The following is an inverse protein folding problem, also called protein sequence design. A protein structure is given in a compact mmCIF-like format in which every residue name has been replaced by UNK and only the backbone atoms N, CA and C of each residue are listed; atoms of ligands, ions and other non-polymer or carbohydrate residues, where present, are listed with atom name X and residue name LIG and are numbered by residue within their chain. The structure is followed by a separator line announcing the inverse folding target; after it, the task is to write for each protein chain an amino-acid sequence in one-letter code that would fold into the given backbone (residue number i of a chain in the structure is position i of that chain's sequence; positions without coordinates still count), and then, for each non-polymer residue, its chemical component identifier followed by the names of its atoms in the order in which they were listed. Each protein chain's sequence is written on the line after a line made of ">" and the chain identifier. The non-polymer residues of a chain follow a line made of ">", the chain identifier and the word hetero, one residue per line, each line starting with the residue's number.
data_IF_785224824258
#
_entry.id   IF_785224824258
#
_cell.length_a   1.000
_cell.length_b   1.000
_cell.length_c   1.000
_cell.angle_alpha   90.00
_cell.angle_beta   90.00
_cell.angle_gamma   90.00
#
_symmetry.space_group_name_H-M   'P 1'
#
loop_
_entity.id
_entity.type
_entity.pdbx_description
1 polymer ?
#
# COMPACT_ATOMS: atom_id res chain seq x y z
N UNK A 1 -6.47 -36.12 17.43
CA UNK A 1 -7.25 -35.33 16.55
C UNK A 1 -6.18 -34.14 16.13
N UNK A 2 -6.18 -35.08 14.19
CA UNK A 2 -5.33 -34.25 13.31
C UNK A 2 -5.79 -32.99 13.60
N UNK A 3 -5.13 -31.94 13.95
CA UNK A 3 -5.69 -30.35 13.65
C UNK A 3 -5.29 -30.45 11.70
N UNK A 4 -6.46 -30.48 11.15
CA UNK A 4 -6.91 -30.23 10.06
C UNK A 4 -7.14 -28.89 10.10
N UNK A 5 -6.07 -28.16 9.94
CA UNK A 5 -6.39 -26.28 9.59
C UNK A 5 -6.18 -26.28 8.50
N UNK A 6 -7.07 -26.53 7.62
CA UNK A 6 -7.28 -25.77 6.21
C UNK A 6 -6.62 -24.40 5.78
N UNK A 7 -5.42 -24.81 5.40
CA UNK A 7 -4.98 -23.51 4.82
C UNK A 7 -5.51 -22.71 3.69
N UNK A 8 -5.81 -21.56 4.57
CA UNK A 8 -6.65 -19.98 3.81
C UNK A 8 -6.22 -20.37 2.26
N UNK A 9 -6.79 -19.96 1.37
CA UNK A 9 -6.14 -20.32 0.03
C UNK A 9 -6.48 -18.78 -0.24
N UNK A 10 -5.49 -18.15 0.13
CA UNK A 10 -5.77 -16.46 -0.62
C UNK A 10 -5.32 -16.28 -2.01
N UNK A 11 -6.60 -15.44 -2.91
CA UNK A 11 -6.65 -15.68 -4.54
C UNK A 11 -5.42 -14.99 -5.66
N UNK A 12 -4.24 -15.41 -5.69
CA UNK A 12 -2.96 -14.17 -6.26
C UNK A 12 -3.79 -13.46 -7.38
N UNK A 13 -3.40 -12.20 -6.94
CA UNK A 13 -3.80 -11.42 -8.41
C UNK A 13 -2.39 -10.92 -9.33
N UNK A 14 -1.09 -10.49 -8.25
CA UNK A 14 -0.10 -9.68 -8.71
C UNK A 14 0.94 -10.42 -8.21
N UNK A 15 2.00 -10.27 -8.51
CA UNK A 15 2.68 -11.74 -7.71
C UNK A 15 4.11 -11.15 -8.03
N UNK A 16 4.48 -10.78 -6.71
CA UNK A 16 6.40 -10.14 -7.24
C UNK A 16 7.08 -11.14 -7.24
N UNK A 17 8.02 -10.87 -6.33
CA UNK A 17 9.47 -11.80 -6.29
C UNK A 17 9.35 -12.72 -4.78
N UNK A 18 8.81 -11.57 -3.77
CA UNK A 18 8.70 -12.19 -2.22
C UNK A 18 7.91 -12.01 -1.71
N UNK A 19 6.50 -11.26 -2.52
CA UNK A 19 4.77 -11.20 -1.95
C UNK A 19 4.17 -11.29 -3.36
N UNK A 20 3.10 -10.98 -2.77
CA UNK A 20 1.67 -11.28 -4.19
C UNK A 20 0.51 -10.19 -2.99
N UNK A 21 0.07 -9.74 -4.62
CA UNK A 21 -1.29 -8.90 -3.78
C UNK A 21 -2.55 -10.19 -4.16
N UNK A 22 -3.66 -10.02 -3.12
CA UNK A 22 -5.19 -10.63 -3.02
C UNK A 22 -6.24 -9.64 -2.69
N UNK A 23 -7.22 -10.17 -3.19
CA UNK A 23 -7.94 -9.23 -2.14
C UNK A 23 -8.17 -8.76 -0.95
N UNK A 24 -8.82 -7.73 -0.45
CA UNK A 24 -9.34 -7.39 0.37
C UNK A 24 -10.23 -8.46 1.19
N UNK A 25 -9.41 -9.22 2.26
CA UNK A 25 -11.01 -10.40 3.49
C UNK A 25 -11.05 -9.92 4.38
N UNK A 26 -11.82 -9.79 4.82
CA UNK A 26 -12.48 -10.15 6.49
C UNK A 26 -12.14 -11.18 7.05
N UNK A 27 -11.54 -12.19 6.53
CA UNK A 27 -11.04 -13.12 7.58
C UNK A 27 -9.54 -12.14 8.09
N UNK A 28 -9.45 -11.69 8.09
CA UNK A 28 -7.60 -11.14 8.01
C UNK A 28 -8.36 -9.62 9.23
N UNK A 29 -9.64 -9.52 9.67
CA UNK A 29 -10.00 -8.24 10.39
C UNK A 29 -9.20 -8.24 11.68
N UNK A 30 -8.93 -9.62 12.65
CA UNK A 30 -7.90 -9.83 13.94
C UNK A 30 -6.76 -8.79 13.31
N UNK A 31 -5.74 -9.25 12.37
CA UNK A 31 -4.76 -8.67 12.09
C UNK A 31 -4.86 -7.38 11.59
N UNK A 32 -5.27 -6.93 10.66
CA UNK A 32 -5.35 -5.28 10.39
C UNK A 32 -5.99 -4.49 11.67
N UNK A 33 -6.63 -4.81 12.92
CA UNK A 33 -7.29 -4.34 13.56
C UNK A 33 -6.18 -3.90 15.01
N UNK A 34 -5.15 -4.99 14.46
CA UNK A 34 -3.68 -5.37 15.53
C UNK A 34 -3.01 -4.38 14.95
N UNK A 35 -2.97 -3.60 13.56
CA UNK A 35 -1.79 -2.90 12.83
C UNK A 35 -1.92 -1.83 12.91
N UNK A 36 -3.41 -1.14 12.74
CA UNK A 36 -3.31 0.12 12.88
C UNK A 36 -3.92 0.78 14.35
N UNK A 37 -3.95 -0.34 15.12
CA UNK A 37 -4.38 0.11 16.79
C UNK A 37 -2.12 -0.14 17.05
N UNK A 38 -1.41 -0.55 16.73
CA UNK A 38 0.40 0.08 16.66
C UNK A 38 0.42 1.38 16.44
N UNK A 39 0.84 1.86 17.89
CA UNK A 39 1.19 3.65 17.57
C UNK A 39 2.35 3.38 16.55
N UNK A 40 3.44 2.54 16.75
CA UNK A 40 4.29 2.77 15.49
C UNK A 40 4.15 2.66 13.96
N UNK A 41 2.44 2.18 13.64
CA UNK A 41 1.97 2.14 12.23
C UNK A 41 1.15 3.35 12.60
N UNK A 42 -0.15 3.45 13.39
CA UNK A 42 -0.72 4.71 13.27
C UNK A 42 -0.54 6.22 13.60
N UNK A 43 0.48 6.45 13.72
CA UNK A 43 1.26 7.53 13.51
C UNK A 43 1.87 7.76 12.38
N UNK A 44 2.19 6.65 11.19
CA UNK A 44 2.95 6.82 10.08
C UNK A 44 0.63 6.95 8.76
N UNK A 45 -0.10 6.55 9.43
CA UNK A 45 -1.30 6.62 8.82
C UNK A 45 -2.21 8.13 8.95
N UNK A 46 -1.62 8.51 10.00
CA UNK A 46 -2.25 9.81 10.19
C UNK A 46 -3.51 10.06 11.57
N UNK A 47 -3.75 11.52 11.75
CA UNK A 47 -4.41 11.89 13.28
C UNK A 47 -5.85 10.62 13.28
N UNK A 48 -6.23 10.70 12.47
CA UNK A 48 -7.72 9.61 12.82
C UNK A 48 -7.00 8.29 13.12
N UNK A 49 -5.76 7.91 12.27
CA UNK A 49 -5.25 6.30 13.22
C UNK A 49 -5.14 6.28 14.51
N UNK A 50 -4.20 7.47 15.24
CA UNK A 50 -3.59 7.42 16.31
C UNK A 50 -4.47 8.60 17.42
N UNK A 51 -5.46 8.66 17.10
CA UNK A 51 -6.33 9.57 17.99
C UNK A 51 -7.57 8.33 18.62
N UNK A 52 -8.11 7.77 17.77
CA UNK A 52 -9.01 6.84 17.73
C UNK A 52 -8.41 4.94 18.14
N UNK A 53 -9.08 4.86 18.91
CA UNK A 53 -8.55 3.01 19.14
C UNK A 53 -10.11 2.28 18.44
N UNK A 54 -9.43 1.71 16.69
CA UNK A 54 -9.93 0.98 16.01
C UNK A 54 -10.44 -0.75 16.83
N UNK A 55 -12.07 -0.76 17.04
CA UNK A 55 -12.90 -1.64 17.06
C UNK A 55 -12.83 -2.69 16.00
N UNK A 56 -13.01 -3.84 16.34
CA UNK A 56 -13.24 -4.93 15.11
C UNK A 56 -14.54 -4.22 14.41
N UNK A 57 -15.39 -3.91 14.48
CA UNK A 57 -16.58 -3.87 14.10
C UNK A 57 -16.18 -2.74 13.05
N UNK A 58 -15.93 -1.03 13.43
CA UNK A 58 -14.85 -0.63 12.80
C UNK A 58 -14.44 -0.62 11.36
N UNK A 59 -13.28 -1.78 11.79
CA UNK A 59 -12.55 -1.97 10.93
C UNK A 59 -12.89 -2.93 9.77
N UNK A 60 -13.75 -3.82 10.47
CA UNK A 60 -14.75 -4.55 9.32
C UNK A 60 -15.74 -3.37 8.04
N UNK A 61 -16.37 -2.20 9.07
CA UNK A 61 -17.14 -1.59 8.12
C UNK A 61 -15.74 -0.73 6.86
N UNK A 62 -14.44 -0.29 7.26
CA UNK A 62 -13.50 0.03 6.72
C UNK A 62 -13.23 -0.63 5.59
N UNK A 63 -12.79 -2.06 5.83
CA UNK A 63 -12.23 -3.07 4.91
C UNK A 63 -13.33 -3.18 4.08
N UNK A 64 -14.55 -3.21 4.38
CA UNK A 64 -15.70 -3.55 3.65
C UNK A 64 -15.63 -2.37 2.33
N UNK A 65 -15.82 -0.88 3.05
CA UNK A 65 -15.63 0.19 1.91
C UNK A 65 -14.40 -0.25 0.89
N UNK A 66 -13.18 0.08 1.14
CA UNK A 66 -11.91 -0.24 0.64
C UNK A 66 -11.97 -1.54 -0.30
N UNK A 67 -12.70 -2.52 0.07
CA UNK A 67 -12.84 -3.93 -0.62
C UNK A 67 -13.46 -3.62 -2.40
N UNK A 68 -14.43 -2.51 -2.37
CA UNK A 68 -15.03 -2.25 -3.75
C UNK A 68 -13.81 -1.05 -4.69
N UNK A 69 -12.65 -0.93 -3.88
CA UNK A 69 -11.73 -0.11 -4.36
C UNK A 69 -10.44 -1.08 -4.95
N UNK A 70 -9.55 0.13 -5.93
CA UNK A 70 -8.61 -1.10 -6.11
C UNK A 70 -7.55 -0.87 -5.39
N UNK A 71 -7.93 -1.67 -4.27
CA UNK A 71 -6.87 -1.73 -2.79
C UNK A 71 -6.91 -3.48 -2.56
N UNK A 72 -6.10 -3.83 -2.14
CA UNK A 72 -5.15 -4.92 -2.28
C UNK A 72 -4.63 -5.43 -0.79
N UNK A 73 -4.69 -6.57 -0.35
CA UNK A 73 -4.19 -7.14 0.93
C UNK A 73 -2.67 -7.87 -0.29
N UNK A 74 -1.46 -6.82 0.90
CA UNK A 74 -0.23 -7.46 0.54
C UNK A 74 0.47 -8.82 1.44
N UNK A 75 0.35 -9.85 0.71
CA UNK A 75 0.88 -11.11 1.83
C UNK A 75 1.90 -11.49 1.14
N UNK A 76 3.11 -12.40 1.98
CA UNK A 76 3.92 -13.10 1.52
C UNK A 76 3.93 -13.88 0.66
N UNK A 77 4.91 -14.93 0.29
CA UNK A 77 4.50 -15.61 -1.15
C UNK A 77 4.49 -16.96 -0.24
N UNK A 78 5.48 -17.12 1.03
CA UNK A 78 6.26 -18.04 1.89
C UNK A 78 5.22 -18.71 2.47
N UNK A 79 4.06 -17.56 3.25
CA UNK A 79 3.20 -18.16 3.96
C UNK A 79 2.05 -17.53 4.07
N UNK A 80 1.78 -16.45 3.00
CA UNK A 80 0.63 -16.02 3.36
C UNK A 80 0.32 -14.83 4.38
N UNK A 81 1.56 -14.93 4.79
CA UNK A 81 1.28 -13.74 6.24
C UNK A 81 0.75 -12.62 5.42
N UNK A 82 -0.18 -11.84 6.10
CA UNK A 82 -0.54 -10.46 6.21
C UNK A 82 0.67 -9.30 6.28
N UNK A 83 1.19 -8.47 5.47
CA UNK A 83 1.87 -7.40 5.49
C UNK A 83 1.05 -6.21 5.86
N UNK A 84 0.03 -6.31 5.02
CA UNK A 84 -1.45 -4.73 5.30
C UNK A 84 -1.72 -4.50 4.02
N UNK A 85 -2.04 -3.28 3.62
CA UNK A 85 -2.73 -2.93 2.17
C UNK A 85 -2.00 -2.22 1.35
N UNK A 86 -2.12 -2.21 -0.17
CA UNK A 86 -1.48 -0.90 -0.77
C UNK A 86 -2.62 -0.94 -1.75
N UNK A 87 -2.77 0.46 -2.61
CA UNK A 87 -4.00 0.53 -3.61
C UNK A 87 -4.19 1.80 -3.71
N UNK A 88 -5.38 2.13 -4.71
CA UNK A 88 -5.97 3.49 -4.64
C UNK A 88 -6.87 3.99 -4.12
N UNK A 89 -6.79 5.43 -3.21
CA UNK A 89 -7.74 5.66 -2.78
C UNK A 89 -8.91 6.70 -3.23
N UNK A 90 -8.01 6.84 -4.64
CA UNK A 90 -8.61 8.03 -5.77
C UNK A 90 -8.50 7.33 -6.81
N UNK A 91 -9.32 7.00 -8.27
CA UNK A 91 -8.81 6.84 -9.46
C UNK A 91 -9.69 7.82 -9.84
N UNK A 92 -9.11 8.59 -10.69
CA UNK A 92 -10.05 9.34 -12.17
C UNK A 92 -9.14 9.11 -13.38
N UNK A 93 -10.26 8.23 -13.93
CA UNK A 93 -10.32 7.39 -14.96
C UNK A 93 -10.09 8.11 -16.28
N UNK A 94 -10.93 9.43 -16.33
CA UNK A 94 -11.32 10.57 -17.33
C UNK A 94 -9.63 11.04 -17.63
N UNK A 95 -9.19 11.50 -16.23
CA UNK A 95 -7.65 12.43 -16.31
C UNK A 95 -6.40 11.45 -16.28
N UNK A 96 -6.82 10.08 -15.84
CA UNK A 96 -5.96 8.76 -15.71
C UNK A 96 -4.66 9.36 -14.59
N UNK A 97 -5.27 9.95 -13.63
CA UNK A 97 -4.42 9.85 -12.16
C UNK A 97 -5.33 9.12 -11.07
N UNK A 98 -4.49 8.51 -10.19
CA UNK A 98 -4.67 8.20 -9.04
C UNK A 98 -4.00 8.65 -7.56
N UNK A 99 -4.43 8.13 -6.65
CA UNK A 99 -3.45 8.79 -5.18
C UNK A 99 -3.25 7.42 -4.77
N UNK A 100 -2.35 7.17 -4.56
CA UNK A 100 -1.68 5.92 -3.53
C UNK A 100 -1.96 6.35 -2.43
N UNK A 101 -2.46 4.92 -1.18
CA UNK A 101 -2.54 4.76 0.05
C UNK A 101 -2.23 3.37 0.23
N UNK A 102 -0.73 3.20 1.35
CA UNK A 102 0.04 2.05 1.49
C UNK A 102 -0.23 2.17 3.10
N UNK A 103 -0.03 1.12 3.83
CA UNK A 103 -0.10 0.20 4.72
C UNK A 103 0.68 -0.72 4.88
N UNK A 104 2.01 -0.69 5.12
CA UNK A 104 3.10 -2.05 5.82
C UNK A 104 3.13 -2.34 6.71
N UNK A 105 2.08 -2.54 7.88
CA UNK A 105 1.87 -2.16 9.02
C UNK A 105 2.63 -3.49 9.87
N UNK A 106 2.79 -4.58 9.42
CA UNK A 106 3.42 -6.16 10.15
C UNK A 106 5.05 -5.52 10.74
N UNK A 107 5.12 -5.22 12.29
CA UNK A 107 6.95 -4.37 12.54
C UNK A 107 8.16 -5.68 12.36
N UNK A 108 7.84 -7.30 12.21
CA UNK A 108 8.28 -8.26 11.76
C UNK A 108 8.86 -7.91 10.76
N UNK A 109 8.35 -7.26 10.01
CA UNK A 109 8.45 -7.53 8.38
C UNK A 109 9.66 -6.32 7.65
N UNK A 110 9.22 -5.17 8.25
CA UNK A 110 9.51 -3.87 8.17
C UNK A 110 11.23 -4.15 7.99
N UNK A 111 11.71 -3.09 6.97
CA UNK A 111 13.20 -3.02 6.42
C UNK A 111 13.61 -4.18 5.58
N UNK A 112 12.70 -5.27 5.18
CA UNK A 112 13.34 -6.28 4.96
C UNK A 112 13.14 -6.03 2.84
N UNK A 113 12.59 -4.72 2.61
CA UNK A 113 12.22 -4.14 0.87
C UNK A 113 10.65 -4.70 0.62
N UNK A 114 9.95 -5.51 1.56
CA UNK A 114 9.09 -5.67 1.06
C UNK A 114 7.76 -4.25 0.74
N UNK A 115 7.99 -3.54 1.42
CA UNK A 115 7.63 -1.88 1.07
C UNK A 115 8.08 -1.49 -0.14
N UNK A 116 8.81 -1.63 -0.72
CA UNK A 116 9.73 -1.25 -2.02
C UNK A 116 9.19 -1.59 -3.03
N UNK A 117 8.99 -3.45 -2.59
CA UNK A 117 8.15 -4.46 -3.88
C UNK A 117 7.02 -3.97 -3.92
N UNK A 118 5.91 -3.85 -2.90
CA UNK A 118 5.01 -3.59 -3.21
C UNK A 118 4.75 -2.36 -4.05
N UNK A 119 5.31 -1.47 -3.68
CA UNK A 119 5.08 0.03 -4.67
C UNK A 119 5.00 -0.08 -6.34
N UNK A 120 6.35 -0.97 -6.19
CA UNK A 120 6.77 -1.27 -7.68
C UNK A 120 5.54 -2.12 -7.86
N UNK A 121 5.18 -3.12 -7.36
CA UNK A 121 4.10 -3.87 -8.31
C UNK A 121 3.18 -2.94 -8.61
N UNK A 122 2.44 -2.34 -7.12
CA UNK A 122 1.40 -1.46 -7.83
C UNK A 122 1.43 -0.50 -8.80
N UNK A 123 2.77 0.43 -9.17
CA UNK A 123 2.83 1.05 -9.73
C UNK A 123 2.94 0.45 -11.23
N UNK A 124 3.75 -0.44 -11.32
CA UNK A 124 2.99 -1.34 -12.69
C UNK A 124 2.03 -1.79 -12.78
N UNK A 125 0.78 -2.04 -11.90
CA UNK A 125 -0.44 -2.07 -12.51
C UNK A 125 -1.21 -0.95 -12.85
N UNK A 126 -0.88 0.08 -12.02
CA UNK A 126 -1.00 1.84 -11.84
C UNK A 126 -0.76 1.92 -13.77
N UNK A 127 0.44 2.27 -14.16
CA UNK A 127 0.63 2.56 -15.24
C UNK A 127 1.03 1.72 -16.38
N UNK A 128 0.25 0.04 -16.59
CA UNK A 128 0.86 -0.98 -17.47
C UNK A 128 -0.92 -1.46 -17.66
N UNK A 129 -1.70 -1.35 -16.58
CA UNK A 129 -3.29 -2.03 -16.40
C UNK A 129 -4.28 -0.52 -16.27
N UNK A 130 -4.02 -0.16 -15.63
CA UNK A 130 -4.80 0.62 -15.58
C UNK A 130 -4.67 2.41 -16.46
N UNK A 131 -3.29 2.28 -16.75
CA UNK A 131 -2.98 2.97 -18.35
C UNK A 131 -3.24 4.42 -17.69
N UNK A 132 -2.80 5.02 -16.17
CA UNK A 132 -2.93 6.01 -15.45
C UNK A 132 -1.38 6.65 -15.72
N UNK A 133 -2.20 8.36 -15.87
CA UNK A 133 -0.49 9.30 -16.72
C UNK A 133 0.20 9.83 -15.09
N UNK A 134 -0.20 10.11 -14.33
CA UNK A 134 0.15 10.64 -12.96
C UNK A 134 -0.36 9.70 -11.69
N UNK A 135 1.00 9.25 -10.66
CA UNK A 135 0.35 8.33 -9.86
C UNK A 135 1.00 9.50 -8.35
N UNK A 136 0.31 10.22 -8.23
CA UNK A 136 0.89 10.97 -6.54
C UNK A 136 0.06 9.65 -5.09
N UNK A 137 1.18 10.55 -3.92
CA UNK A 137 0.82 10.21 -2.62
C UNK A 137 0.85 11.17 -1.93
N UNK A 138 0.82 10.96 -0.42
CA UNK A 138 1.04 12.02 0.52
C UNK A 138 1.55 11.52 1.90
N UNK A 139 3.25 12.43 2.08
CA UNK A 139 3.23 11.40 3.53
C UNK A 139 3.98 12.85 4.32
N UNK A 140 3.70 12.46 5.59
CA UNK A 140 3.95 13.24 6.79
C UNK A 140 5.41 13.59 6.53
N UNK A 141 5.89 14.75 6.90
CA UNK A 141 6.78 15.30 6.77
C UNK A 141 7.83 14.04 7.82
N UNK A 142 7.21 14.17 9.19
CA UNK A 142 7.87 13.14 10.39
C UNK A 142 8.25 11.49 10.09
N UNK A 143 7.68 11.31 8.68
CA UNK A 143 7.78 10.00 8.11
C UNK A 143 8.93 9.63 7.45
N UNK A 144 10.54 10.19 7.82
CA UNK A 144 10.98 10.11 7.29
C UNK A 144 11.48 8.91 6.43
N UNK A 145 11.33 7.65 7.30
CA UNK A 145 11.69 6.21 6.53
C UNK A 145 10.82 5.88 4.93
N UNK A 146 9.10 6.62 5.28
CA UNK A 146 8.30 6.57 3.70
C UNK A 146 8.80 7.47 3.03
N UNK A 147 9.20 8.81 3.25
CA UNK A 147 9.41 9.87 1.98
C UNK A 147 11.05 9.37 1.55
N UNK A 148 11.74 8.94 1.93
CA UNK A 148 13.07 8.28 1.65
C UNK A 148 12.82 7.04 1.10
N UNK A 149 11.85 5.97 1.11
CA UNK A 149 11.52 4.58 0.20
C UNK A 149 10.74 5.28 -0.93
N UNK A 150 9.59 6.68 -0.75
CA UNK A 150 9.51 7.05 -2.20
C UNK A 150 10.12 7.98 -3.33
N UNK A 151 11.21 8.95 -2.49
CA UNK A 151 12.36 9.32 -3.00
C UNK A 151 13.25 7.99 -4.44
N UNK A 152 13.59 7.02 -3.33
CA UNK A 152 14.09 5.93 -3.90
C UNK A 152 13.54 5.20 -5.07
N UNK A 153 12.19 5.32 -5.28
CA UNK A 153 11.18 4.40 -6.07
C UNK A 153 11.35 5.19 -6.98
N UNK A 154 11.36 7.03 -7.24
CA UNK A 154 11.28 7.87 -8.10
C UNK A 154 10.24 8.59 -8.03
N UNK A 155 9.46 8.62 -7.11
CA UNK A 155 8.66 9.86 -6.51
C UNK A 155 9.04 11.23 -6.43
N UNK A 156 8.74 12.14 -6.86
CA UNK A 156 8.98 13.89 -6.88
C UNK A 156 8.42 14.31 -5.94
N UNK A 157 8.19 15.63 -5.15
CA UNK A 157 8.19 16.42 -4.02
C UNK A 157 7.78 17.62 -5.19
N UNK A 158 5.85 17.62 -5.19
CA UNK A 158 5.38 18.33 -5.81
C UNK A 158 5.12 19.72 -4.94
N UNK A 159 4.77 19.69 -3.75
CA UNK A 159 4.48 20.59 -3.01
C UNK A 159 4.34 20.26 -1.44
N UNK A 160 3.28 21.10 -0.95
CA UNK A 160 3.54 21.07 0.58
C UNK A 160 2.19 21.40 1.36
N UNK A 161 1.41 20.75 2.11
CA UNK A 161 0.50 21.63 2.87
C UNK A 161 1.31 22.07 4.10
N UNK A 162 1.54 23.28 4.22
CA UNK A 162 2.17 23.73 5.62
C UNK A 162 1.42 23.40 6.78
N UNK A 163 2.13 23.09 7.85
CA UNK A 163 2.02 22.80 8.98
C UNK A 163 0.35 22.17 9.19
N UNK A 164 0.35 21.53 8.65
CA UNK A 164 -1.48 20.22 8.74
C UNK A 164 -1.84 19.08 9.15
N UNK A 165 -0.22 19.41 10.32
CA UNK A 165 -0.61 17.86 11.31
C UNK A 165 0.05 18.81 12.06
N UNK A 166 -0.42 18.31 13.72
CA UNK A 166 0.28 18.26 15.17
C UNK A 166 0.30 17.07 16.13
N UNK A 167 1.44 17.10 16.16
CA UNK A 167 1.77 15.88 17.06
C UNK A 167 2.70 16.12 18.57
N UNK A 168 2.31 16.35 19.54
CA UNK A 168 3.01 16.28 20.72
C UNK A 168 3.34 18.06 20.98
N UNK A 169 2.62 18.82 20.69
CA UNK A 169 2.70 20.32 19.99
C UNK A 169 4.05 21.06 19.34
N UNK A 170 4.07 20.12 18.15
CA UNK A 170 4.92 20.24 17.25
C UNK A 170 4.09 20.28 16.20
N UNK A 171 3.83 21.07 14.81
CA UNK A 171 3.35 21.22 13.70
C UNK A 171 4.45 20.46 12.53
N UNK A 172 3.82 19.74 11.74
CA UNK A 172 4.08 19.25 10.33
C UNK A 172 3.94 19.25 9.29
N UNK A 173 4.46 19.55 8.46
CA UNK A 173 3.81 19.42 6.92
C UNK A 173 3.55 18.15 6.30
N UNK A 174 2.41 18.17 5.22
CA UNK A 174 1.96 17.23 4.64
C UNK A 174 2.87 17.92 3.45
N UNK A 175 3.66 16.20 3.16
CA UNK A 175 4.40 16.73 1.12
C UNK A 175 3.39 15.70 0.80
N UNK A 176 3.48 16.19 -1.03
CA UNK A 176 2.38 15.79 -1.37
C UNK A 176 3.75 15.68 -2.80
N UNK A 177 4.25 14.01 -3.09
CA UNK A 177 4.64 13.52 -4.36
C UNK A 177 3.83 12.93 -5.12
N UNK A 178 4.88 12.62 -6.53
CA UNK A 178 4.26 11.95 -7.44
C UNK A 178 5.05 11.66 -8.48
N UNK A 179 4.14 10.72 -9.29
CA UNK A 179 5.70 9.93 -10.35
C UNK A 179 4.71 10.03 -11.52
N UNK A 180 5.37 10.37 -12.84
CA UNK A 180 4.71 10.28 -14.49
C UNK A 180 4.78 9.08 -14.64
N UNK A 181 4.01 8.51 -16.11
CA UNK A 181 3.96 7.31 -16.60
C UNK A 181 5.59 7.36 -17.15
N UNK A 182 5.69 8.25 -17.50
CA UNK A 182 7.58 8.12 -18.40
C UNK A 182 8.89 7.99 -17.40
N UNK A 183 8.83 8.70 -16.39
CA UNK A 183 9.72 8.26 -15.42
C UNK A 183 9.48 6.86 -14.69
N UNK A 184 8.78 5.91 -14.91
CA UNK A 184 8.50 4.69 -14.39
C UNK A 184 8.65 3.59 -15.64
N UNK A 185 9.29 2.31 -14.85
CA UNK A 185 10.12 1.29 -15.62
C UNK A 185 9.61 0.15 -15.35
N UNK A 186 8.42 -0.56 -15.98
CA UNK A 186 7.87 -1.87 -15.87
C UNK A 186 9.22 -2.85 -15.53
N UNK A 187 8.45 -3.35 -14.45
CA UNK A 187 9.60 -4.65 -13.48
C UNK A 187 8.72 -6.03 -13.83
N UNK A 188 7.75 -5.90 -12.85
CA UNK A 188 7.10 -6.99 -12.64
C UNK A 188 5.88 -7.97 -13.47
N UNK A 189 5.15 -7.17 -14.12
CA UNK A 189 4.31 -6.96 -15.64
C UNK A 189 5.02 -7.21 -16.98
N UNK A 190 5.96 -6.19 -16.76
CA UNK A 190 6.79 -6.70 -18.31
C UNK A 190 7.46 -7.94 -18.52
N UNK A 191 7.96 -8.17 -17.26
CA UNK A 191 8.54 -9.41 -17.14
C UNK A 191 7.93 -10.57 -17.22
N UNK A 192 6.66 -10.45 -16.76
CA UNK A 192 5.40 -11.79 -17.12
C UNK A 192 5.46 -12.00 -18.44
N UNK A 193 4.66 -10.41 -18.96
CA UNK A 193 4.24 -10.61 -20.52
C UNK A 193 5.02 -11.18 -21.38
N UNK A 194 6.33 -10.70 -21.44
CA UNK A 194 7.71 -11.17 -22.23
C UNK A 194 7.56 -12.73 -22.02
N UNK A 195 7.86 -13.51 -20.92
CA UNK A 195 7.91 -14.85 -20.73
C UNK A 195 6.65 -15.50 -21.28
N UNK A 196 5.56 -14.95 -21.13
CA UNK A 196 4.26 -15.62 -21.41
C UNK A 196 4.34 -15.55 -22.93
N UNK A 197 4.26 -14.14 -23.48
CA UNK A 197 3.75 -14.14 -24.90
C UNK A 197 4.69 -13.66 -25.48
N UNK A 198 5.73 -12.97 -25.05
CA UNK A 198 7.21 -12.83 -26.11
C UNK A 198 6.86 -11.82 -26.56
N UNK A 199 6.47 -10.52 -25.76
CA UNK A 199 6.51 -9.15 -26.03
C UNK A 199 7.43 -8.46 -25.91
N UNK A 200 8.47 -7.99 -27.04
CA UNK A 200 8.97 -6.78 -27.23
C UNK A 200 9.10 -5.67 -26.97
#
# INVERSE_FOLDING_TARGET
>A
MEDNSEKKKYLKTLVGDNIYFSPISLDDIEEYTEMVNDIKVSVGLGSVSYTNITDFESEKEFLTSIKKEKMFAVRLLENDELLGNIGFNSLDMVNRTGALGVLIGNPKHQRKGYGTEALKLILDYGFSFLNLRNISLKVFEYNEPAYNLYKKIGFKEVGRLRKAVEIMGKTYDIIIMDMLKEEFQSVYIKRELEKRYNLK
#
